data_IF_791911195354
#
_entry.id   IF_791911195354
#
_cell.length_a   1.000
_cell.length_b   1.000
_cell.length_c   1.000
_cell.angle_alpha   90.00
_cell.angle_beta   90.00
_cell.angle_gamma   90.00
#
_symmetry.space_group_name_H-M   'P 1'
#
loop_
_entity.id
_entity.type
_entity.pdbx_description
1 polymer ?
#
# COMPACT_ATOMS: atom_id res chain seq x y z
N UNK A 1 -8.23 1.87 -10.40
CA UNK A 1 -9.40 1.54 -10.03
C UNK A 1 -10.50 1.22 -11.51
N UNK A 2 -9.51 0.54 -12.02
CA UNK A 2 -9.60 -0.08 -13.60
C UNK A 2 -9.32 -1.31 -14.01
N UNK A 3 -10.29 -2.06 -15.01
CA UNK A 3 -9.54 -3.60 -15.45
C UNK A 3 -9.69 -4.62 -14.76
N UNK A 4 -10.58 -4.64 -13.59
CA UNK A 4 -10.81 -6.20 -13.19
C UNK A 4 -12.79 -6.74 -14.16
N UNK A 5 -13.05 -5.13 -15.10
CA UNK A 5 -14.51 -6.23 -15.36
C UNK A 5 -15.30 -6.77 -14.26
N UNK A 6 -15.43 -6.85 -13.00
CA UNK A 6 -16.38 -6.89 -12.50
C UNK A 6 -17.58 -6.21 -12.00
N UNK A 7 -18.38 -6.56 -12.99
CA UNK A 7 -19.92 -5.75 -12.65
C UNK A 7 -20.54 -6.12 -11.26
N UNK A 8 -22.10 -5.79 -11.29
CA UNK A 8 -23.00 -6.17 -9.83
C UNK A 8 -22.86 -7.37 -10.09
N UNK A 9 -22.91 -8.32 -8.73
CA UNK A 9 -22.83 -9.69 -8.09
C UNK A 9 -23.98 -9.54 -7.36
N UNK A 10 -24.90 -10.77 -7.47
CA UNK A 10 -25.79 -11.11 -6.56
C UNK A 10 -25.23 -10.69 -4.98
N UNK A 11 -26.09 -10.60 -4.54
CA UNK A 11 -25.54 -10.62 -3.01
C UNK A 11 -24.68 -9.33 -2.40
N UNK A 12 -23.95 -8.19 -3.06
CA UNK A 12 -22.78 -8.01 -3.21
C UNK A 12 -23.59 -6.33 -3.17
N UNK A 13 -22.82 -5.48 -2.59
CA UNK A 13 -22.70 -3.97 -2.91
C UNK A 13 -22.72 -3.97 -4.05
N UNK A 14 -23.09 -2.03 -4.63
CA UNK A 14 -22.71 -1.39 -5.92
C UNK A 14 -21.18 -0.86 -5.59
N UNK A 15 -20.21 -0.86 -4.66
CA UNK A 15 -19.48 -0.53 -4.77
C UNK A 15 -18.19 -1.12 -5.46
N UNK A 16 -17.46 0.02 -5.99
CA UNK A 16 -16.18 -0.18 -6.51
C UNK A 16 -15.44 -1.88 -6.32
N UNK A 17 -14.83 -2.40 -6.98
CA UNK A 17 -13.69 -3.78 -6.52
C UNK A 17 -12.64 -3.02 -6.82
N UNK A 18 -11.43 -4.02 -5.88
CA UNK A 18 -10.00 -3.22 -5.48
C UNK A 18 -9.57 -4.52 -5.28
N UNK A 19 -7.94 -4.89 -5.89
CA UNK A 19 -7.16 -5.66 -5.64
C UNK A 19 -6.34 -5.52 -4.40
N UNK A 20 -7.12 -6.33 -3.27
CA UNK A 20 -6.34 -6.04 -2.36
C UNK A 20 -4.82 -6.72 -1.92
N UNK A 21 -4.54 -8.32 -2.59
CA UNK A 21 -3.55 -9.22 -2.81
C UNK A 21 -3.44 -9.65 -4.08
N UNK A 22 -2.09 -10.06 -4.11
CA UNK A 22 -1.46 -10.64 -5.61
C UNK A 22 -1.00 -11.87 -5.15
N UNK A 23 -1.14 -13.14 -5.40
CA UNK A 23 -0.37 -14.50 -5.09
C UNK A 23 -0.05 -14.74 -6.40
N UNK A 24 1.46 -14.54 -6.78
CA UNK A 24 2.24 -15.09 -8.11
C UNK A 24 2.55 -16.25 -8.32
N UNK A 25 2.17 -17.46 -7.26
CA UNK A 25 2.47 -18.48 -7.13
C UNK A 25 1.57 -19.18 -7.68
N UNK A 26 -0.15 -19.27 -7.16
CA UNK A 26 -1.09 -19.48 -8.09
C UNK A 26 -1.62 -18.90 -9.09
N UNK A 27 -1.00 -17.42 -8.96
CA UNK A 27 -1.65 -16.66 -10.08
C UNK A 27 -3.02 -16.70 -9.78
N UNK A 28 -3.70 -15.93 -8.39
CA UNK A 28 -4.80 -15.58 -7.98
C UNK A 28 -4.68 -14.04 -7.86
N UNK A 29 -5.96 -13.32 -7.82
CA UNK A 29 -6.09 -11.88 -7.45
C UNK A 29 -7.05 -11.75 -6.26
N UNK A 30 -6.74 -11.43 -5.28
CA UNK A 30 -7.73 -11.03 -3.95
C UNK A 30 -8.76 -10.07 -4.37
N UNK A 31 -9.39 -9.78 -4.31
CA UNK A 31 -10.40 -8.82 -4.75
C UNK A 31 -11.39 -8.38 -3.76
N UNK A 32 -12.28 -6.95 -3.73
CA UNK A 32 -12.39 -6.48 -2.05
C UNK A 32 -13.73 -5.71 -2.78
N UNK A 33 -14.82 -5.30 -2.26
CA UNK A 33 -15.35 -4.18 -2.41
C UNK A 33 -15.02 -2.90 -1.35
N UNK A 34 -15.15 -1.60 -1.51
CA UNK A 34 -15.26 -0.82 -0.58
C UNK A 34 -13.95 -0.23 -0.63
N UNK A 35 -13.82 0.93 -0.86
CA UNK A 35 -12.20 1.98 -0.70
C UNK A 35 -11.92 1.64 0.68
N UNK A 36 -12.62 1.71 1.34
CA UNK A 36 -12.20 1.52 2.92
C UNK A 36 -11.89 0.57 3.68
N UNK A 37 -11.98 -0.99 3.09
CA UNK A 37 -11.77 -2.34 3.15
C UNK A 37 -10.95 -2.12 3.65
N UNK A 38 -10.64 -3.29 5.35
CA UNK A 38 -9.39 -3.07 5.96
C UNK A 38 -8.23 -3.66 5.52
N UNK A 39 -8.16 -4.73 4.49
CA UNK A 39 -7.30 -5.50 3.95
C UNK A 39 -6.98 -4.55 2.30
N UNK A 40 -6.92 -3.45 2.38
CA UNK A 40 -6.58 -2.46 1.14
C UNK A 40 -5.28 -1.55 2.31
N UNK A 41 -5.02 -1.83 3.43
CA UNK A 41 -4.31 -0.86 4.37
C UNK A 41 -3.76 -1.32 4.92
N UNK A 42 -2.21 -0.95 4.65
CA UNK A 42 -1.48 -1.52 5.93
C UNK A 42 -0.67 -0.31 6.99
N UNK A 43 0.03 -0.53 8.03
CA UNK A 43 0.85 0.37 8.88
C UNK A 43 2.08 0.34 8.87
N UNK A 44 2.80 -1.10 7.96
CA UNK A 44 4.14 -0.68 7.67
C UNK A 44 4.43 -1.23 6.44
N UNK A 45 5.51 -1.04 5.71
CA UNK A 45 6.11 -1.57 4.83
C UNK A 45 7.72 -1.95 5.04
N UNK A 46 8.51 -2.82 4.48
CA UNK A 46 9.70 -2.67 3.92
C UNK A 46 10.45 -2.34 3.50
N UNK A 47 10.93 -1.40 2.77
CA UNK A 47 12.18 -0.42 1.69
C UNK A 47 13.37 -1.14 1.90
N UNK A 48 14.02 -1.50 0.48
CA UNK A 48 15.21 -2.32 0.05
C UNK A 48 16.03 -0.59 -0.26
N UNK A 49 17.44 -1.29 -0.74
CA UNK A 49 18.22 0.15 -0.93
C UNK A 49 17.50 1.44 -1.04
N UNK A 50 17.47 1.73 0.37
CA UNK A 50 17.68 3.37 0.73
C UNK A 50 18.33 3.81 0.41
N UNK A 51 18.31 5.31 -0.86
CA UNK A 51 19.13 6.25 -1.67
C UNK A 51 18.98 7.51 -0.79
N UNK A 52 20.23 7.62 -0.49
CA UNK A 52 20.28 9.83 -0.21
C UNK A 52 20.68 10.45 -0.62
N UNK A 53 19.67 11.49 -1.11
CA UNK A 53 20.31 12.90 -1.93
C UNK A 53 21.77 13.10 -1.03
N UNK A 54 21.90 13.00 0.02
CA UNK A 54 22.91 13.47 0.67
C UNK A 54 23.59 12.25 1.49
N UNK A 55 24.25 12.88 2.58
CA UNK A 55 24.19 12.17 3.60
C UNK A 55 23.48 11.57 4.26
N UNK A 56 23.23 10.18 4.93
CA UNK A 56 22.22 9.86 6.03
C UNK A 56 22.20 10.68 7.14
N UNK A 57 20.91 10.75 7.59
CA UNK A 57 20.73 11.41 8.88
C UNK A 57 21.60 11.38 10.32
N UNK A 58 21.97 12.57 10.71
CA UNK A 58 22.78 11.88 12.12
C UNK A 58 22.13 11.67 13.42
N UNK A 59 20.73 11.23 13.21
CA UNK A 59 19.74 10.62 14.34
C UNK A 59 19.56 9.10 13.52
N UNK A 60 19.69 8.90 12.26
CA UNK A 60 19.70 7.26 11.94
C UNK A 60 19.94 6.68 12.51
N UNK A 61 19.09 5.68 13.37
CA UNK A 61 20.01 4.65 13.77
C UNK A 61 19.46 3.01 12.73
N UNK A 62 20.80 2.16 12.58
CA UNK A 62 20.47 0.80 12.13
C UNK A 62 19.30 -0.03 12.54
N UNK A 63 18.99 0.03 14.19
CA UNK A 63 18.09 -0.65 14.78
C UNK A 63 17.21 0.31 15.13
N UNK A 64 17.04 1.46 15.75
CA UNK A 64 15.93 2.15 15.95
C UNK A 64 15.18 3.10 14.71
N UNK A 65 15.74 3.51 13.93
CA UNK A 65 15.53 3.82 12.53
C UNK A 65 15.49 5.47 12.66
N UNK A 66 14.78 5.75 12.15
CA UNK A 66 14.68 7.60 11.69
C UNK A 66 13.01 7.60 11.86
N UNK A 67 12.27 8.46 12.61
CA UNK A 67 11.50 9.54 12.58
C UNK A 67 11.06 10.57 12.12
N UNK A 68 10.54 9.89 11.12
CA UNK A 68 10.23 11.10 9.60
C UNK A 68 8.61 11.18 9.30
N UNK A 69 8.73 11.69 8.16
CA UNK A 69 7.54 11.40 7.02
C UNK A 69 7.62 11.36 5.75
N UNK A 70 6.85 10.35 5.62
CA UNK A 70 7.45 9.17 3.92
C UNK A 70 5.89 9.60 3.18
N UNK A 71 5.88 9.21 1.85
CA UNK A 71 4.82 8.71 0.91
C UNK A 71 5.64 7.49 0.10
N UNK A 72 4.83 6.94 -0.07
CA UNK A 72 4.51 5.85 -0.69
C UNK A 72 4.39 5.70 -2.29
N UNK A 73 3.54 6.70 -2.70
CA UNK A 73 3.31 7.26 -4.17
C UNK A 73 3.24 8.81 -4.53
N UNK A 74 3.59 8.65 -5.34
CA UNK A 74 3.97 10.32 -5.69
C UNK A 74 2.24 11.18 -5.83
N UNK A 75 2.54 11.97 -5.29
CA UNK A 75 1.23 13.16 -5.40
C UNK A 75 0.61 12.63 -3.84
N UNK A 76 0.89 11.74 -3.27
CA UNK A 76 0.19 11.36 -1.71
C UNK A 76 0.51 12.73 -0.89
N UNK A 77 -0.24 13.13 0.41
CA UNK A 77 0.53 13.43 1.56
C UNK A 77 1.44 12.75 2.19
N UNK A 78 2.31 13.73 3.19
CA UNK A 78 3.33 13.51 3.70
C UNK A 78 2.33 12.26 5.31
N UNK A 79 3.16 11.24 4.94
CA UNK A 79 2.74 10.24 6.56
C UNK A 79 3.72 10.16 7.17
N UNK A 80 3.12 10.75 8.89
CA UNK A 80 4.08 10.45 9.96
C UNK A 80 4.28 8.37 9.90
N UNK A 81 5.93 8.49 10.48
CA UNK A 81 6.54 7.51 10.53
C UNK A 81 7.76 6.95 11.44
#
# INVERSE_FOLDING_TARGET
RQGLAIGGLRGFGEEPWYVAEKDTATNTLLVVQGAAHPLLYTDWLTADAVHWINEPPADWDEGAGLRCRAKTRYRQPDQDC
#
